data_IF_030302368226
#
_entry.id   IF_030302368226
#
_cell.length_a   1.000
_cell.length_b   1.000
_cell.length_c   1.000
_cell.angle_alpha   90.00
_cell.angle_beta   90.00
_cell.angle_gamma   90.00
#
_symmetry.space_group_name_H-M   'P 1'
#
loop_
_entity.id
_entity.type
_entity.pdbx_description
1 polymer ?
#
# COMPACT_ATOMS: atom_id res chain seq x y z
N UNK A 1 22.00 -60.34 12.98
CA UNK A 1 21.29 -59.65 14.05
C UNK A 1 21.58 -58.23 14.58
N UNK A 2 23.05 -58.34 15.36
CA UNK A 2 23.50 -56.77 15.34
C UNK A 2 23.19 -55.32 14.30
N UNK A 3 23.54 -55.73 12.99
CA UNK A 3 23.27 -55.13 11.40
C UNK A 3 21.75 -54.54 11.63
N UNK A 4 20.82 -55.40 12.11
CA UNK A 4 19.29 -55.30 11.75
C UNK A 4 19.25 -54.30 12.80
N UNK A 5 19.65 -54.43 13.91
CA UNK A 5 19.01 -53.46 15.22
C UNK A 5 19.93 -51.68 14.96
N UNK A 6 20.41 -51.58 14.40
CA UNK A 6 21.53 -50.50 13.86
C UNK A 6 20.85 -49.82 12.69
N UNK A 7 20.50 -51.01 12.12
CA UNK A 7 19.41 -49.56 10.54
C UNK A 7 17.90 -49.18 11.19
N UNK A 8 17.53 -49.97 11.96
CA UNK A 8 16.23 -49.38 12.96
C UNK A 8 16.10 -48.62 13.51
N UNK A 9 17.81 -48.31 14.01
CA UNK A 9 18.02 -47.22 15.25
C UNK A 9 18.05 -46.13 14.16
N UNK A 10 18.80 -46.10 13.03
CA UNK A 10 18.80 -45.06 12.09
C UNK A 10 17.33 -44.29 11.63
N UNK A 11 16.55 -45.40 11.12
CA UNK A 11 14.71 -44.67 10.96
C UNK A 11 14.24 -44.20 11.50
N UNK A 12 14.52 -44.63 13.21
CA UNK A 12 13.95 -44.04 14.17
C UNK A 12 14.45 -42.40 14.21
N UNK A 13 15.33 -42.33 13.88
CA UNK A 13 16.06 -40.91 14.64
C UNK A 13 15.34 -40.01 13.22
N UNK A 14 15.55 -40.64 11.94
CA UNK A 14 15.16 -39.60 10.61
C UNK A 14 14.22 -39.64 11.18
N UNK A 15 13.23 -40.15 11.48
CA UNK A 15 11.90 -39.95 11.79
C UNK A 15 11.35 -38.85 13.22
N UNK A 16 12.19 -38.83 13.86
CA UNK A 16 12.49 -37.63 14.91
C UNK A 16 12.23 -36.28 14.48
N UNK A 17 13.58 -36.15 13.92
CA UNK A 17 14.02 -35.19 13.37
C UNK A 17 12.69 -34.04 12.09
N UNK A 18 11.93 -34.90 11.44
CA UNK A 18 11.14 -34.51 10.38
C UNK A 18 9.68 -33.57 11.49
N UNK A 19 9.23 -33.78 12.94
CA UNK A 19 8.28 -33.29 13.04
C UNK A 19 8.43 -31.60 13.79
N UNK A 20 9.78 -31.03 13.30
CA UNK A 20 9.96 -29.71 14.28
C UNK A 20 9.48 -28.80 13.86
N UNK A 21 8.38 -28.70 12.54
CA UNK A 21 7.80 -27.60 11.86
C UNK A 21 6.69 -27.01 11.58
N UNK A 22 6.49 -27.26 13.39
CA UNK A 22 5.31 -25.78 13.95
C UNK A 22 5.57 -24.87 13.26
N UNK A 23 4.68 -24.27 12.53
CA UNK A 23 4.54 -22.85 12.06
C UNK A 23 3.42 -22.30 12.84
N UNK A 24 4.46 -21.89 14.13
CA UNK A 24 3.46 -20.86 15.20
C UNK A 24 2.97 -19.63 14.24
N UNK A 25 2.09 -19.49 14.00
CA UNK A 25 0.90 -18.41 13.61
C UNK A 25 1.86 -17.49 14.60
N UNK A 26 2.15 -17.02 14.76
CA UNK A 26 2.94 -15.43 15.22
C UNK A 26 1.81 -14.37 14.62
N UNK A 27 0.75 -14.08 15.99
CA UNK A 27 0.15 -12.69 15.83
C UNK A 27 0.36 -11.67 14.98
N UNK A 28 0.22 -10.77 14.56
CA UNK A 28 0.80 -9.30 14.09
C UNK A 28 0.37 -8.35 15.15
N UNK A 29 1.53 -8.14 15.67
CA UNK A 29 1.35 -6.73 16.06
C UNK A 29 0.47 -5.65 15.71
N UNK A 30 0.25 -4.76 16.54
CA UNK A 30 -0.80 -3.48 16.42
C UNK A 30 -0.55 -2.67 15.26
N UNK A 31 1.43 -2.01 15.06
CA UNK A 31 1.60 -1.73 14.28
C UNK A 31 1.82 -2.19 12.85
N UNK A 32 2.18 -3.60 12.84
CA UNK A 32 1.74 -4.46 11.46
C UNK A 32 0.79 -4.44 11.01
N UNK A 33 -0.64 -4.37 11.85
CA UNK A 33 -1.85 -4.03 11.26
C UNK A 33 -2.44 -2.99 11.16
N UNK A 34 -1.57 -1.46 11.06
CA UNK A 34 -1.95 -0.32 11.19
C UNK A 34 -1.13 0.06 9.53
N UNK A 35 -0.13 -0.56 9.68
CA UNK A 35 0.65 -0.76 8.01
C UNK A 35 0.02 -1.09 7.44
N UNK A 36 -0.40 -2.31 7.50
CA UNK A 36 -1.31 -3.00 6.60
C UNK A 36 -2.76 -2.42 5.94
N UNK A 37 -3.06 -1.80 7.17
CA UNK A 37 -4.54 -1.21 6.70
C UNK A 37 -3.79 0.15 6.05
N UNK A 38 -3.05 1.10 6.44
CA UNK A 38 -2.84 2.73 5.56
C UNK A 38 -2.15 1.85 4.00
N UNK A 39 -1.25 0.56 4.06
CA UNK A 39 -1.11 0.62 2.46
C UNK A 39 -2.14 -0.29 1.87
N UNK A 40 -3.37 -0.35 2.30
CA UNK A 40 -4.66 -1.12 1.64
C UNK A 40 -5.17 0.08 1.27
N UNK A 41 -5.57 1.46 2.40
CA UNK A 41 -6.37 2.55 2.09
C UNK A 41 -5.91 3.33 1.05
N UNK A 42 -3.98 3.24 1.15
CA UNK A 42 -3.66 3.74 -0.47
C UNK A 42 -4.18 3.24 -1.31
N UNK A 43 -4.13 2.01 -1.54
CA UNK A 43 -4.37 1.69 -2.57
C UNK A 43 -6.37 1.63 -3.31
N UNK A 44 -6.58 1.70 -2.18
CA UNK A 44 -8.39 2.34 -2.40
C UNK A 44 -8.37 3.53 -3.20
N UNK A 45 -7.55 4.55 -2.67
CA UNK A 45 -7.83 5.94 -2.95
C UNK A 45 -6.89 6.07 -4.35
N UNK A 46 -5.80 5.12 -4.94
CA UNK A 46 -5.00 4.65 -5.85
C UNK A 46 -6.65 4.66 -7.23
N UNK A 47 -6.81 3.58 -6.44
CA UNK A 47 -8.17 3.00 -7.42
C UNK A 47 -9.35 4.11 -7.70
N UNK A 48 -9.81 4.52 -6.19
CA UNK A 48 -10.49 5.45 -6.70
C UNK A 48 -10.36 6.53 -7.28
N UNK A 49 -9.38 7.59 -7.56
CA UNK A 49 -9.05 8.29 -8.64
C UNK A 49 -8.79 7.43 -9.90
N UNK A 50 -8.21 6.63 -10.35
CA UNK A 50 -7.75 5.85 -11.32
C UNK A 50 -9.70 5.24 -12.29
N UNK A 51 -10.53 5.46 -11.12
CA UNK A 51 -11.62 5.09 -11.68
C UNK A 51 -12.35 6.31 -11.54
N UNK A 52 -11.76 7.66 -10.48
CA UNK A 52 -13.12 8.77 -10.51
C UNK A 52 -13.97 8.17 -9.50
N UNK A 53 -14.23 7.73 -9.04
CA UNK A 53 -15.17 7.04 -7.84
C UNK A 53 -14.58 8.16 -6.90
N UNK A 54 -15.61 9.08 -6.98
CA UNK A 54 -16.36 10.07 -6.21
C UNK A 54 -16.69 10.00 -4.62
N UNK A 55 -16.99 8.45 -4.00
CA UNK A 55 -18.19 8.27 -3.06
C UNK A 55 -16.54 8.02 -2.12
N UNK A 56 -15.75 7.03 -3.12
CA UNK A 56 -14.37 6.07 -2.34
C UNK A 56 -13.44 7.63 -1.99
N UNK A 57 -13.60 8.13 -3.11
CA UNK A 57 -12.53 9.19 -2.58
C UNK A 57 -12.91 10.43 -1.39
N UNK A 58 -14.46 10.55 -1.01
CA UNK A 58 -14.59 11.18 0.03
C UNK A 58 -14.47 10.50 1.64
N UNK A 59 -15.14 9.15 1.59
CA UNK A 59 -14.80 8.01 2.51
C UNK A 59 -13.67 8.13 2.95
N UNK A 60 -12.57 8.05 2.14
CA UNK A 60 -11.17 7.66 2.46
C UNK A 60 -9.89 9.13 2.53
N UNK A 61 -10.83 10.04 2.42
CA UNK A 61 -9.94 11.59 2.13
C UNK A 61 -10.56 12.77 3.86
N UNK A 62 -9.59 13.33 4.26
CA UNK A 62 -10.10 14.47 4.81
C UNK A 62 -11.10 15.24 3.60
N UNK A 63 -12.15 16.25 4.23
CA UNK A 63 -12.66 17.26 3.37
C UNK A 63 -11.60 18.11 2.42
N UNK A 64 -10.77 18.54 3.14
CA UNK A 64 -9.81 19.63 2.15
C UNK A 64 -9.10 19.26 1.30
N UNK A 65 -8.55 17.99 1.76
CA UNK A 65 -7.58 17.16 0.29
C UNK A 65 -8.27 16.71 -0.52
N UNK A 66 -9.93 15.99 -0.01
CA UNK A 66 -10.83 15.58 -1.11
C UNK A 66 -11.23 16.83 -2.19
N UNK A 67 -11.56 17.84 -1.89
CA UNK A 67 -11.88 19.25 -2.40
C UNK A 67 -10.80 19.26 -3.63
N UNK A 68 -9.41 19.22 -3.46
CA UNK A 68 -8.27 19.42 -4.01
C UNK A 68 -8.55 18.47 -5.51
N UNK A 69 -8.50 17.48 -4.73
CA UNK A 69 -8.12 16.26 -5.32
C UNK A 69 -9.75 15.69 -6.55
N UNK A 70 -10.61 16.19 -6.14
CA UNK A 70 -11.77 15.65 -6.78
C UNK A 70 -11.76 17.02 -7.74
N UNK A 71 -11.52 18.40 -8.14
CA UNK A 71 -11.16 19.35 -8.70
C UNK A 71 -10.24 19.00 -9.70
N UNK A 72 -9.24 18.32 -9.74
CA UNK A 72 -7.87 17.57 -10.59
C UNK A 72 -8.58 15.96 -11.35
N UNK A 73 -9.63 15.55 -11.19
CA UNK A 73 -10.41 14.80 -12.15
C UNK A 73 -10.82 14.95 -13.49
N UNK A 74 -9.88 16.00 -14.03
CA UNK A 74 -10.50 16.12 -15.77
C UNK A 74 -9.64 15.50 -16.95
N UNK A 75 -8.67 14.49 -16.28
CA UNK A 75 -8.42 13.35 -17.44
C UNK A 75 -9.25 12.86 -17.99
N UNK A 76 -9.23 11.96 -19.07
CA UNK A 76 -10.07 10.99 -19.59
C UNK A 76 -9.58 9.51 -19.14
N UNK A 77 -8.30 9.09 -18.69
CA UNK A 77 -7.90 7.76 -18.09
C UNK A 77 -6.47 8.34 -16.98
N UNK A 78 -6.37 7.46 -15.94
CA UNK A 78 -5.41 7.65 -15.44
C UNK A 78 -4.75 6.55 -14.90
N UNK A 79 -3.61 5.92 -14.75
CA UNK A 79 -2.91 4.36 -14.24
C UNK A 79 -1.63 5.17 -13.11
N UNK A 80 -1.86 5.07 -12.00
CA UNK A 80 -0.89 5.43 -11.39
C UNK A 80 -0.24 4.18 -10.60
N UNK A 81 1.35 3.87 -10.50
CA UNK A 81 2.11 2.89 -9.80
C UNK A 81 2.66 3.55 -8.08
N UNK A 82 2.23 2.63 -7.35
CA UNK A 82 3.07 3.26 -6.10
C UNK A 82 4.12 1.97 -5.48
N UNK A 83 5.49 2.48 -5.38
CA UNK A 83 6.39 1.75 -4.51
C UNK A 83 6.53 1.92 -3.54
N UNK A 84 6.02 1.48 -2.25
CA UNK A 84 5.89 2.13 -0.76
C UNK A 84 7.45 1.64 -0.38
N UNK A 85 7.51 2.64 0.47
CA UNK A 85 9.26 2.71 0.69
C UNK A 85 9.37 1.94 1.90
N UNK A 86 8.28 3.46 3.06
CA UNK A 86 8.60 2.57 4.39
C UNK A 86 7.50 3.52 4.78
N UNK A 87 6.94 2.99 6.19
CA UNK A 87 5.80 3.25 6.66
C UNK A 87 6.29 3.84 7.99
N UNK A 88 6.01 4.87 8.84
CA UNK A 88 6.28 5.33 10.24
C UNK A 88 5.23 5.73 10.87
N UNK A 89 4.96 5.40 12.07
CA UNK A 89 3.88 5.58 12.85
C UNK A 89 4.19 6.97 14.15
N UNK A 90 3.69 7.71 14.09
CA UNK A 90 3.77 8.91 15.11
C UNK A 90 2.87 9.38 15.78
N UNK A 91 2.85 8.86 16.94
CA UNK A 91 1.35 9.65 17.63
C UNK A 91 0.00 9.20 17.47
N UNK A 92 -0.80 9.73 16.01
CA UNK A 92 -1.75 9.56 15.73
C UNK A 92 -1.73 9.15 14.68
N UNK A 93 -0.58 9.86 13.86
CA UNK A 93 -0.28 9.39 12.43
C UNK A 93 0.46 8.87 11.61
N UNK A 94 -0.42 8.00 10.63
CA UNK A 94 0.75 7.25 9.87
C UNK A 94 1.36 7.96 8.46
N UNK A 95 2.62 7.99 8.42
CA UNK A 95 3.32 8.33 7.08
C UNK A 95 4.11 7.31 6.17
N UNK A 96 3.51 6.95 5.50
CA UNK A 96 3.32 6.33 3.89
C UNK A 96 4.33 6.95 2.64
N UNK A 97 5.45 6.65 2.99
CA UNK A 97 7.04 7.45 1.97
C UNK A 97 6.76 6.10 0.86
N UNK A 98 6.51 6.87 -0.23
CA UNK A 98 6.24 5.80 -1.79
C UNK A 98 7.04 6.89 -2.92
N UNK A 99 7.58 5.81 -3.40
CA UNK A 99 7.54 6.37 -4.99
C UNK A 99 6.59 6.23 -5.83
N UNK A 100 6.06 6.76 -7.07
CA UNK A 100 5.18 7.10 -7.65
C UNK A 100 5.29 7.13 -9.16
N UNK A 101 4.52 6.56 -10.13
CA UNK A 101 4.89 7.07 -11.48
C UNK A 101 3.45 6.95 -11.76
N UNK A 102 2.85 7.97 -12.75
CA UNK A 102 1.60 8.35 -13.59
C UNK A 102 1.59 8.38 -15.12
N UNK A 103 0.49 7.72 -15.55
CA UNK A 103 0.15 7.96 -16.81
C UNK A 103 -1.27 8.45 -16.63
N UNK A 104 -1.38 9.50 -17.58
CA UNK A 104 -2.81 10.33 -18.11
C UNK A 104 -2.96 10.70 -19.63
N UNK A 105 -4.51 10.51 -19.74
CA UNK A 105 -4.97 10.75 -21.26
C UNK A 105 -5.75 11.75 -21.17
N UNK A 106 -5.52 12.81 -21.88
CA UNK A 106 -6.76 13.63 -22.39
C UNK A 106 -6.93 13.85 -24.19
N UNK A 107 -7.77 13.90 -24.25
CA UNK A 107 -7.74 14.67 -25.75
C UNK A 107 -6.68 13.90 -26.41
N UNK A 108 -6.61 12.57 -26.52
CA UNK A 108 -5.65 11.45 -27.68
C UNK A 108 -4.41 11.92 -27.09
N UNK A 109 -3.99 13.08 -25.97
CA UNK A 109 -2.38 13.33 -25.98
C UNK A 109 -2.27 12.11 -24.40
N UNK A 110 -1.01 11.67 -24.25
CA UNK A 110 -0.59 11.21 -23.27
C UNK A 110 0.41 11.87 -22.21
N UNK A 111 -0.12 11.43 -21.09
CA UNK A 111 0.96 12.27 -20.22
C UNK A 111 1.76 11.41 -18.97
N UNK A 112 3.24 11.78 -18.97
CA UNK A 112 3.27 10.74 -17.87
C UNK A 112 4.31 11.46 -16.69
N UNK A 113 4.54 11.46 -15.50
CA UNK A 113 4.80 12.06 -14.57
C UNK A 113 5.65 10.74 -13.27
N UNK A 114 6.17 11.39 -13.02
CA UNK A 114 7.06 10.33 -11.59
C UNK A 114 7.15 11.29 -10.36
N UNK A 115 7.35 10.56 -9.00
CA UNK A 115 8.06 11.47 -8.39
C UNK A 115 7.96 10.60 -6.78
N UNK A 116 8.50 11.49 -5.92
CA UNK A 116 8.03 10.75 -4.33
C UNK A 116 7.66 11.77 -3.27
N UNK A 117 6.40 10.93 -2.52
CA UNK A 117 5.68 11.96 -2.06
C UNK A 117 5.18 10.82 -0.37
N UNK A 118 5.01 11.61 0.53
CA UNK A 118 4.83 11.04 1.71
C UNK A 118 2.98 11.47 2.24
N UNK A 119 2.56 9.96 1.99
CA UNK A 119 0.83 10.11 2.51
C UNK A 119 0.84 10.28 3.70
N UNK A 120 0.05 11.16 4.47
CA UNK A 120 -0.17 11.38 5.60
C UNK A 120 -1.58 10.99 6.18
N UNK A 121 -1.71 9.84 6.79
CA UNK A 121 -3.02 9.52 7.22
C UNK A 121 -3.36 9.59 8.60
N UNK A 122 -4.13 10.34 9.12
CA UNK A 122 -5.02 10.09 10.38
C UNK A 122 -5.14 8.85 10.63
N UNK A 123 -5.26 8.09 12.54
CA UNK A 123 -4.81 7.02 12.04
C UNK A 123 -6.76 6.25 12.69
N UNK A 124 -6.95 7.11 13.24
CA UNK A 124 -9.12 7.16 13.69
C UNK A 124 -9.79 8.19 13.53
N UNK A 125 -10.76 7.87 12.45
CA UNK A 125 -10.88 7.28 11.47
C UNK A 125 -9.73 7.07 10.60
N UNK A 126 -9.38 5.91 9.77
CA UNK A 126 -8.08 6.06 8.56
C UNK A 126 -8.46 6.67 7.55
N UNK A 127 -8.21 7.66 7.40
CA UNK A 127 -8.17 8.76 6.42
C UNK A 127 -6.88 9.53 5.64
N UNK A 128 -6.82 9.82 4.29
CA UNK A 128 -5.61 10.54 4.23
C UNK A 128 -5.86 12.11 4.25
N UNK A 129 -5.31 12.66 5.36
CA UNK A 129 -5.34 13.89 5.37
C UNK A 129 -4.50 14.89 4.93
N UNK A 130 -3.30 14.30 3.93
CA UNK A 130 -2.09 15.37 4.08
C UNK A 130 -1.04 14.47 2.68
N UNK A 131 -0.73 15.28 1.68
CA UNK A 131 0.39 15.14 0.98
C UNK A 131 1.70 15.59 0.72
N UNK A 132 2.76 15.19 1.44
CA UNK A 132 3.84 16.38 1.59
C UNK A 132 4.71 15.44 -0.01
N UNK A 133 5.46 16.72 0.14
CA UNK A 133 6.23 16.40 -1.43
C UNK A 133 5.30 16.61 -2.89
N UNK A 134 5.79 15.37 -3.46
CA UNK A 134 5.42 15.16 -5.04
C UNK A 134 3.78 14.41 -4.90
N UNK A 135 2.67 15.68 -5.06
CA UNK A 135 1.62 14.59 -5.11
C UNK A 135 1.05 13.56 -6.25
N UNK A 136 1.07 12.31 -6.31
CA UNK A 136 0.34 11.59 -7.34
C UNK A 136 -1.15 11.85 -7.71
N UNK A 137 -1.49 12.67 -6.95
CA UNK A 137 -2.98 12.47 -7.38
C UNK A 137 -3.25 14.49 -7.95
N UNK A 138 -2.51 14.42 -8.59
CA UNK A 138 -1.91 15.61 -9.43
C UNK A 138 -1.99 15.25 -11.17
N UNK A 139 -3.17 15.45 -11.36
CA UNK A 139 -2.92 15.08 -12.88
C UNK A 139 -2.02 16.55 -13.79
N UNK A 140 -0.83 16.04 -14.73
CA UNK A 140 -0.04 17.54 -15.27
C UNK A 140 -1.04 18.46 -15.67
N UNK A 141 -0.49 19.67 -15.82
CA UNK A 141 -1.33 20.76 -16.56
C UNK A 141 -1.06 20.39 -17.78
N UNK A 142 -2.51 20.80 -18.67
CA UNK A 142 -2.60 20.59 -20.09
C UNK A 142 -2.22 21.84 -20.41
N UNK A 143 -1.29 22.29 -20.68
CA UNK A 143 -0.43 23.52 -21.34
C UNK A 143 -0.45 23.28 -22.51
N UNK A 144 -1.53 23.49 -23.36
CA UNK A 144 -1.62 23.66 -25.05
C UNK A 144 -0.26 24.88 -25.42
#
# INVERSE_FOLDING_TARGET
>A
MKKICIVLMIIAFVSFVSSGCGKKKIKPSQDSLMTQEALRITNIIKTAYEKKDHDALRDNLSPELGDVILKGLFFEKAELSFTPRMVRLRDSLIMVNLNWHGNWSLKGKTFRDRGSGILVFQARPMKLIQIDRDNPFTAPIFMD
#
